data_IF_730042375270
#
_entry.id   IF_730042375270
#
_cell.length_a   1.000
_cell.length_b   1.000
_cell.length_c   1.000
_cell.angle_alpha   90.00
_cell.angle_beta   90.00
_cell.angle_gamma   90.00
#
_symmetry.space_group_name_H-M   'P 1'
#
loop_
_entity.id
_entity.type
_entity.pdbx_description
1 polymer ?
#
# COMPACT_ATOMS: atom_id res chain seq x y z
N UNK A 1 20.41 9.25 9.99
CA UNK A 1 20.22 9.33 8.63
C UNK A 1 18.60 8.35 8.63
N UNK A 2 18.02 9.45 7.73
CA UNK A 2 16.59 8.75 7.87
C UNK A 2 16.22 8.31 7.13
N UNK A 3 15.17 7.12 7.21
CA UNK A 3 14.79 5.83 6.34
C UNK A 3 13.05 5.61 6.17
N UNK A 4 13.43 5.29 4.69
CA UNK A 4 11.50 4.96 4.37
C UNK A 4 12.38 3.55 4.14
N UNK A 5 10.59 3.00 4.19
CA UNK A 5 10.88 1.75 3.45
C UNK A 5 9.14 1.36 2.66
N UNK A 6 9.87 0.55 1.71
CA UNK A 6 8.69 0.33 0.58
C UNK A 6 8.38 -1.18 0.78
N UNK A 7 7.54 -1.51 1.08
CA UNK A 7 6.61 -2.98 0.73
C UNK A 7 5.66 -3.04 -0.48
N UNK A 8 5.82 -4.40 -1.28
CA UNK A 8 5.00 -4.07 -2.90
C UNK A 8 4.57 -5.48 -2.67
N UNK A 9 3.19 -5.24 -2.07
CA UNK A 9 2.36 -6.81 -2.12
C UNK A 9 2.02 -6.94 -3.79
N UNK A 10 2.23 -7.71 -3.95
CA UNK A 10 1.79 -8.76 -5.64
C UNK A 10 0.54 -9.35 -5.48
N UNK A 11 0.17 -9.14 -6.40
CA UNK A 11 -1.16 -9.99 -6.56
C UNK A 11 -0.68 -11.85 -6.80
N UNK A 12 0.22 -12.18 -6.54
CA UNK A 12 0.31 -13.70 -6.37
C UNK A 12 0.73 -13.82 -4.91
N UNK A 13 0.66 -12.73 -4.19
CA UNK A 13 1.34 -12.95 -2.49
C UNK A 13 2.51 -12.50 -2.42
N UNK A 14 3.74 -12.61 -3.05
CA UNK A 14 4.50 -12.18 -2.73
C UNK A 14 4.84 -10.42 -2.60
N UNK A 15 5.89 -10.59 -2.12
CA UNK A 15 6.14 -9.48 -0.93
C UNK A 15 7.71 -9.08 -1.15
N UNK A 16 7.90 -7.64 -1.88
CA UNK A 16 9.07 -6.86 -2.08
C UNK A 16 9.17 -6.26 -1.46
N UNK A 17 10.09 -5.94 -0.35
CA UNK A 17 10.65 -5.02 0.16
C UNK A 17 11.51 -3.84 0.02
N UNK A 18 11.89 -2.73 0.45
CA UNK A 18 13.11 -2.30 -0.13
C UNK A 18 13.46 -0.80 0.79
N UNK A 19 14.59 -0.44 1.44
CA UNK A 19 14.89 0.59 2.08
C UNK A 19 15.36 1.68 1.28
N UNK A 20 14.98 3.19 1.90
CA UNK A 20 15.75 4.15 0.84
C UNK A 20 16.11 5.10 2.09
N UNK A 21 17.43 5.06 2.38
CA UNK A 21 18.10 5.91 2.95
C UNK A 21 18.35 7.48 2.63
N UNK A 22 18.03 8.41 3.50
CA UNK A 22 18.08 10.35 3.21
C UNK A 22 17.68 9.92 1.21
N UNK A 23 16.62 9.57 1.10
CA UNK A 23 16.07 9.89 -0.21
C UNK A 23 14.42 9.38 -0.54
N UNK A 24 13.59 9.45 -1.29
CA UNK A 24 12.43 9.32 -1.28
C UNK A 24 12.22 7.91 -2.21
N UNK A 25 11.53 6.94 -2.58
CA UNK A 25 11.12 6.56 -3.93
C UNK A 25 10.77 7.38 -5.07
N UNK A 26 11.31 7.72 -6.26
CA UNK A 26 10.89 8.36 -7.37
C UNK A 26 9.70 7.95 -7.27
N UNK A 27 8.71 8.81 -8.53
CA UNK A 27 7.63 8.70 -8.90
C UNK A 27 7.16 7.26 -9.96
N UNK A 28 8.64 6.84 -10.66
CA UNK A 28 8.84 6.25 -11.85
C UNK A 28 8.74 5.04 -10.79
N UNK A 29 9.69 4.41 -9.85
CA UNK A 29 9.55 3.47 -9.04
C UNK A 29 8.31 2.95 -8.84
N UNK A 30 7.55 4.40 -7.99
CA UNK A 30 6.81 3.67 -7.49
C UNK A 30 5.05 3.11 -8.83
N UNK A 31 5.06 4.44 -9.80
CA UNK A 31 4.50 3.59 -10.53
C UNK A 31 4.76 2.32 -11.24
N UNK A 32 6.14 2.10 -11.43
CA UNK A 32 6.58 0.86 -11.67
C UNK A 32 5.99 -0.34 -10.92
N UNK A 33 5.95 -0.13 -9.06
CA UNK A 33 5.55 -1.16 -8.47
C UNK A 33 4.20 -1.53 -8.03
N UNK A 34 3.61 0.03 -8.83
CA UNK A 34 1.82 -0.77 -8.78
C UNK A 34 1.79 -1.06 -10.41
N UNK A 35 2.16 -0.99 -11.23
CA UNK A 35 2.44 -1.10 -13.09
C UNK A 35 1.03 -0.03 -13.16
N UNK A 36 1.01 1.13 -13.20
CA UNK A 36 0.55 2.13 -13.51
C UNK A 36 0.50 3.25 -13.02
N UNK A 37 -0.36 4.11 -13.21
CA UNK A 37 -0.61 5.44 -12.65
C UNK A 37 -1.02 5.53 -10.86
N UNK A 38 -0.19 6.38 -9.97
CA UNK A 38 -0.66 5.81 -8.57
C UNK A 38 -1.63 6.52 -8.06
N UNK A 39 -2.68 5.80 -7.05
CA UNK A 39 -3.65 6.53 -6.52
C UNK A 39 -3.54 6.20 -5.07
N UNK A 40 -3.61 7.07 -3.89
CA UNK A 40 -3.40 6.42 -2.82
C UNK A 40 -4.95 5.59 -2.18
N UNK A 41 -4.71 4.75 -1.74
CA UNK A 41 -5.31 3.89 -1.39
C UNK A 41 -6.16 4.43 0.32
N UNK A 42 -7.92 5.07 0.18
CA UNK A 42 -8.52 5.49 1.21
C UNK A 42 -8.48 5.00 2.55
N UNK A 43 -7.90 5.39 3.78
CA UNK A 43 -8.19 4.59 5.04
C UNK A 43 -7.42 3.37 5.33
N UNK A 44 -6.35 3.27 4.22
CA UNK A 44 -5.30 1.93 4.53
C UNK A 44 -4.03 2.97 5.14
N UNK A 45 -3.91 3.70 6.40
CA UNK A 45 -2.66 4.14 7.16
C UNK A 45 -2.25 3.39 7.64
N UNK A 46 -2.25 2.56 7.64
CA UNK A 46 -1.82 1.36 8.73
C UNK A 46 -1.45 0.17 7.98
N UNK A 47 0.28 -0.51 8.00
CA UNK A 47 0.98 -1.68 7.59
C UNK A 47 1.40 -3.12 8.61
N UNK A 48 1.07 -3.98 9.07
CA UNK A 48 1.87 -4.64 9.78
C UNK A 48 3.23 -5.28 8.81
N UNK A 49 4.26 -4.98 9.17
CA UNK A 49 5.31 -5.70 8.78
C UNK A 49 6.37 -6.34 10.09
N UNK A 50 7.19 -7.50 9.69
CA UNK A 50 7.79 -7.90 11.00
C UNK A 50 7.12 -8.09 12.05
N UNK A 51 5.88 -8.69 12.60
CA UNK A 51 5.23 -8.08 13.52
C UNK A 51 4.92 -6.82 14.26
N UNK A 52 5.15 -5.80 13.38
CA UNK A 52 4.93 -3.95 13.76
C UNK A 52 4.36 -3.73 13.00
N UNK A 53 3.50 -3.26 13.46
CA UNK A 53 2.68 -1.93 13.03
C UNK A 53 3.26 -0.73 12.52
N UNK A 54 2.95 -0.33 11.38
CA UNK A 54 4.09 1.09 11.33
C UNK A 54 2.87 1.95 10.42
N UNK A 55 2.89 3.14 10.74
CA UNK A 55 1.70 4.49 10.08
C UNK A 55 2.05 4.13 8.48
N UNK A 56 1.67 3.78 7.22
CA UNK A 56 1.86 4.57 5.75
C UNK A 56 1.14 4.91 5.40
N UNK A 57 1.49 5.35 3.96
CA UNK A 57 0.95 5.13 2.77
C UNK A 57 0.71 4.55 1.82
N UNK A 58 -0.06 3.73 1.18
CA UNK A 58 -0.58 3.10 0.10
C UNK A 58 -1.14 3.42 -0.64
N UNK A 59 -0.55 2.97 -1.88
CA UNK A 59 -0.86 3.23 -3.44
C UNK A 59 -1.17 2.12 -3.86
N UNK A 60 -2.11 2.23 -4.95
CA UNK A 60 -2.57 1.53 -6.32
C UNK A 60 -2.63 1.61 -7.52
N UNK A 61 -2.69 1.20 -8.71
CA UNK A 61 -2.82 1.42 -9.86
C UNK A 61 -4.39 1.85 -9.96
N UNK A 62 -4.52 3.49 -9.81
CA UNK A 62 -5.67 3.94 -10.18
C UNK A 62 -6.61 3.48 -11.47
N UNK A 63 -6.50 2.66 -12.73
CA UNK A 63 -6.82 2.25 -13.47
C UNK A 63 -7.08 0.57 -13.50
N UNK A 64 -6.55 0.06 -12.37
CA UNK A 64 -6.16 -1.64 -12.06
C UNK A 64 -7.68 -2.23 -12.23
N UNK A 65 -8.62 -1.49 -11.97
CA UNK A 65 -9.88 -2.45 -12.10
C UNK A 65 -10.53 -2.21 -13.75
N UNK A 66 -10.53 -1.16 -14.17
CA UNK A 66 -10.68 -1.03 -15.76
C UNK A 66 -9.39 -1.49 -16.59
N UNK A 67 -8.74 -1.88 -16.52
CA UNK A 67 -7.45 -2.65 -16.90
C UNK A 67 -7.67 -4.24 -16.71
N UNK A 68 -8.68 -4.54 -15.27
CA UNK A 68 -9.11 -6.05 -15.22
C UNK A 68 -7.59 -6.90 -14.44
N UNK A 69 -7.29 -6.05 -13.89
CA UNK A 69 -5.83 -6.46 -13.03
C UNK A 69 -6.58 -7.64 -11.65
N UNK A 70 -5.77 -8.07 -11.88
CA UNK A 70 -6.14 -9.42 -10.57
C UNK A 70 -6.20 -8.87 -9.46
N UNK A 71 -7.33 -10.03 -8.31
CA UNK A 71 -7.66 -9.18 -6.86
C UNK A 71 -6.55 -9.56 -6.13
N UNK A 72 -6.12 -8.02 -5.38
CA UNK A 72 -4.98 -9.00 -4.67
C UNK A 72 -5.70 -8.71 -3.43
N UNK A 73 -5.55 -10.19 -2.84
CA UNK A 73 -6.41 -11.05 -1.70
C UNK A 73 -5.41 -10.30 -0.15
N UNK A 74 -4.41 -10.65 -0.41
CA UNK A 74 -3.61 -9.86 0.88
C UNK A 74 -3.41 -8.38 1.19
N UNK A 75 -3.52 -7.30 -0.09
CA UNK A 75 -3.70 -6.51 0.43
C UNK A 75 -5.23 -5.85 0.72
N UNK A 76 -6.07 -6.06 0.17
CA UNK A 76 -7.43 -6.00 0.30
C UNK A 76 -7.73 -6.89 1.83
N UNK A 77 -7.26 -7.47 2.50
CA UNK A 77 -7.01 -8.20 3.53
C UNK A 77 -6.69 -7.11 5.05
N UNK A 78 -5.57 -6.83 4.55
CA UNK A 78 -4.98 -5.97 5.25
C UNK A 78 -5.96 -4.49 5.43
N UNK A 79 -6.13 -4.19 4.02
CA UNK A 79 -7.09 -2.81 4.48
C UNK A 79 -8.05 -3.14 5.20
N UNK A 80 -8.86 -4.41 5.05
CA UNK A 80 -10.24 -4.51 5.78
C UNK A 80 -9.76 -4.30 7.26
N UNK A 81 -8.71 -5.16 7.74
CA UNK A 81 -8.43 -5.17 9.16
C UNK A 81 -8.02 -3.96 9.26
N UNK A 82 -7.39 -2.74 9.01
CA UNK A 82 -7.01 -1.40 9.18
C UNK A 82 -8.54 -0.77 9.18
N UNK A 83 -9.68 -1.12 8.93
CA UNK A 83 -11.01 -0.71 8.74
C UNK A 83 -11.69 -1.42 9.48
N UNK A 84 -11.94 -2.58 10.14
CA UNK A 84 -12.20 -2.81 11.58
C UNK A 84 -11.73 -1.98 12.67
N UNK A 85 -10.42 -1.79 12.51
CA UNK A 85 -9.59 -0.96 13.84
C UNK A 85 -10.66 0.23 13.83
N UNK A 86 -10.83 0.37 12.54
CA UNK A 86 -11.75 1.94 12.77
C UNK A 86 -13.16 2.07 12.91
N UNK A 87 -13.63 0.67 13.15
CA UNK A 87 -15.20 0.52 13.61
C UNK A 87 -15.74 0.41 12.36
N UNK A 88 -15.16 0.41 10.99
CA UNK A 88 -15.86 -0.48 10.31
C UNK A 88 -16.26 -1.42 9.73
N UNK A 89 -17.38 -2.23 9.27
CA UNK A 89 -17.72 -3.81 9.25
C UNK A 89 -18.13 -3.90 7.42
N UNK A 90 -16.82 -4.77 6.69
CA UNK A 90 -15.98 -4.98 5.45
C UNK A 90 -17.47 -5.63 4.73
N UNK A 91 -17.88 -6.97 6.09
CA UNK A 91 -18.80 -7.85 5.63
C UNK A 91 -20.55 -7.25 5.58
N UNK A 92 -20.54 -5.98 5.99
CA UNK A 92 -21.79 -5.10 6.04
C UNK A 92 -21.70 -4.09 5.54
N UNK A 93 -20.74 -3.59 4.98
CA UNK A 93 -20.72 -2.29 3.90
C UNK A 93 -20.33 -2.40 2.96
N UNK A 94 -20.06 -3.83 2.26
CA UNK A 94 -19.78 -4.22 0.71
C UNK A 94 -18.51 -3.50 0.20
N UNK A 95 -17.70 -3.25 1.10
CA UNK A 95 -16.55 -2.75 0.64
C UNK A 95 -15.82 -2.98 -0.34
N UNK A 96 -15.21 -2.44 -1.09
CA UNK A 96 -14.30 -2.72 -2.80
C UNK A 96 -13.18 -3.56 -2.05
N UNK A 97 -12.27 -3.92 -3.42
CA UNK A 97 -11.16 -5.12 -3.50
C UNK A 97 -10.01 -4.08 -4.04
N UNK A 98 -9.02 -4.49 -3.30
CA UNK A 98 -8.00 -3.75 -4.04
C UNK A 98 -7.43 -4.66 -5.77
N UNK A 99 -7.04 -4.55 -6.53
CA UNK A 99 -6.78 -4.97 -7.46
C UNK A 99 -5.46 -4.93 -8.26
N UNK A 100 -4.27 -5.78 -8.64
CA UNK A 100 -3.27 -5.63 -9.48
C UNK A 100 -2.35 -5.11 -7.70
N UNK A 101 -0.74 -5.13 -8.06
CA UNK A 101 -0.01 -4.92 -7.03
C UNK A 101 -0.42 -3.27 -6.17
N UNK A 102 0.40 -3.73 -4.89
CA UNK A 102 -0.43 -2.36 -3.72
C UNK A 102 0.94 -2.32 -3.16
N UNK A 103 2.00 -0.77 -3.33
CA UNK A 103 2.60 -0.52 -2.66
C UNK A 103 2.55 0.37 -1.35
N UNK A 104 2.96 -0.45 0.08
CA UNK A 104 3.24 0.56 0.93
C UNK A 104 4.48 1.07 1.13
N UNK A 105 4.38 2.66 1.87
CA UNK A 105 5.54 3.57 2.20
C UNK A 105 5.21 3.85 3.61
N UNK A 106 6.92 3.41 4.15
CA UNK A 106 6.56 4.12 5.76
C UNK A 106 8.08 4.15 5.87
N UNK A 107 8.07 4.97 7.00
CA UNK A 107 9.16 5.57 7.71
C UNK A 107 9.34 6.86 8.56
N UNK A 108 10.53 7.39 8.42
CA UNK A 108 11.30 8.66 8.72
C UNK A 108 9.85 9.87 8.48
N UNK A 109 8.76 10.66 9.10
CA UNK A 109 8.12 11.88 9.24
C UNK A 109 8.94 12.94 8.10
N UNK A 110 10.27 12.99 8.06
CA UNK A 110 10.56 14.01 7.47
C UNK A 110 10.94 13.70 6.07
N UNK A 111 10.81 12.92 5.37
CA UNK A 111 11.11 11.50 4.53
C UNK A 111 9.51 11.64 3.78
N UNK A 112 8.54 10.94 4.86
CA UNK A 112 7.17 11.12 4.55
C UNK A 112 6.70 12.11 4.19
N UNK A 113 7.17 13.05 4.65
CA UNK A 113 6.07 14.35 3.99
C UNK A 113 6.75 15.43 2.88
N UNK A 114 7.59 14.67 2.31
CA UNK A 114 8.27 14.85 1.27
C UNK A 114 7.57 13.86 0.11
N UNK A 115 6.46 13.20 0.36
CA UNK A 115 5.91 11.74 -0.96
C UNK A 115 4.27 12.51 -1.29
#
# INVERSE_FOLDING_TARGET
MAKLTTLTVKTTGEVETRDWVDRTPDLKFMQTAVGGYIEVVPLLDLVEHDGTIHKCVAFCDEDGKRKQKDLNREATLRWYRGLEGKGFNPRRQHLDVLVGDVLFIWGDKSLMDQL
#
